data_IF_981340533798
#
_entry.id   IF_981340533798
#
_cell.length_a   1.000
_cell.length_b   1.000
_cell.length_c   1.000
_cell.angle_alpha   90.00
_cell.angle_beta   90.00
_cell.angle_gamma   90.00
#
_symmetry.space_group_name_H-M   'P 1'
#
loop_
_entity.id
_entity.type
_entity.pdbx_description
1 polymer ?
#
# COMPACT_ATOMS: atom_id res chain seq x y z
N UNK A 1 -12.08 -5.19 14.86
CA UNK A 1 -12.71 -4.50 14.02
C UNK A 1 -12.10 -3.05 13.51
N UNK A 2 -12.63 -2.61 15.40
CA UNK A 2 -12.27 -1.12 14.94
C UNK A 2 -10.74 -1.04 15.00
N UNK A 3 -9.74 -1.62 15.72
CA UNK A 3 -8.24 -1.74 15.80
C UNK A 3 -7.40 -2.16 14.14
N UNK A 4 -8.29 -2.46 13.54
CA UNK A 4 -8.26 -3.02 12.07
C UNK A 4 -8.27 -1.04 11.21
N UNK A 5 -9.55 -0.85 11.48
CA UNK A 5 -10.18 0.08 10.74
C UNK A 5 -9.03 1.38 11.20
N UNK A 6 -8.68 1.54 12.40
CA UNK A 6 -7.96 2.68 12.91
C UNK A 6 -6.46 2.74 11.96
N UNK A 7 -5.61 1.42 12.16
CA UNK A 7 -4.69 1.23 11.78
C UNK A 7 -4.78 1.27 10.13
N UNK A 8 -5.54 0.92 9.75
CA UNK A 8 -5.89 1.35 7.90
C UNK A 8 -6.27 2.98 7.52
N UNK A 9 -6.71 3.53 8.55
CA UNK A 9 -6.76 4.78 8.26
C UNK A 9 -4.92 5.72 8.82
N UNK A 10 -4.26 5.25 9.79
CA UNK A 10 -3.38 5.67 9.70
C UNK A 10 -2.10 5.14 8.52
N UNK A 11 -2.66 4.20 8.38
CA UNK A 11 -1.56 3.69 7.18
C UNK A 11 -2.30 4.56 5.92
N UNK A 12 -3.10 4.75 5.89
CA UNK A 12 -3.63 5.49 4.37
C UNK A 12 -3.43 6.48 4.61
N UNK A 13 -3.62 7.28 5.67
CA UNK A 13 -3.15 8.60 5.63
C UNK A 13 -1.74 8.67 5.87
N UNK A 14 -0.67 8.22 6.03
CA UNK A 14 0.39 8.18 6.12
C UNK A 14 0.75 7.96 4.93
N UNK A 15 0.78 7.37 3.84
CA UNK A 15 0.92 7.01 2.90
C UNK A 15 0.58 7.85 1.66
N UNK A 16 -0.57 8.69 1.59
CA UNK A 16 -0.73 9.32 0.63
C UNK A 16 -0.07 10.90 1.29
N UNK A 17 0.07 10.99 2.19
CA UNK A 17 1.24 12.29 3.17
C UNK A 17 2.31 11.86 2.53
N UNK A 18 2.66 10.71 2.79
CA UNK A 18 4.19 10.23 2.24
C UNK A 18 4.94 10.26 0.75
N UNK A 19 3.51 10.48 0.01
CA UNK A 19 3.81 10.60 -1.30
C UNK A 19 3.93 11.82 -1.66
N UNK A 20 3.23 13.33 -0.98
CA UNK A 20 3.44 14.39 -1.38
C UNK A 20 4.71 14.81 -0.70
N UNK A 21 5.88 14.53 0.04
CA UNK A 21 7.13 14.98 0.45
C UNK A 21 8.20 13.89 0.30
N UNK A 22 7.77 12.91 -0.55
CA UNK A 22 9.19 12.19 -1.42
C UNK A 22 8.49 11.56 -2.72
N UNK A 23 9.17 11.16 -2.99
CA UNK A 23 9.03 11.05 -4.72
C UNK A 23 7.88 9.42 -4.48
N UNK A 24 7.18 9.42 -5.70
CA UNK A 24 6.53 8.19 -5.87
C UNK A 24 7.35 6.82 -5.64
N UNK A 25 8.24 6.93 -6.64
CA UNK A 25 8.95 5.80 -6.60
C UNK A 25 9.47 5.54 -4.93
N UNK A 26 10.00 6.31 -4.70
CA UNK A 26 10.87 6.04 -3.22
C UNK A 26 9.69 5.77 -1.98
N UNK A 27 8.56 6.76 -2.16
CA UNK A 27 7.42 5.94 -1.21
C UNK A 27 6.38 4.21 -1.16
N UNK A 28 6.65 4.31 -2.72
CA UNK A 28 6.41 3.04 -3.11
C UNK A 28 7.51 1.86 -2.72
N UNK A 29 8.84 2.09 -2.84
CA UNK A 29 9.59 1.18 -2.33
C UNK A 29 10.11 1.05 -0.57
N UNK A 30 10.17 2.08 -0.17
CA UNK A 30 9.28 1.84 1.07
C UNK A 30 8.13 1.57 1.71
N UNK A 31 7.41 1.79 1.17
CA UNK A 31 5.98 0.90 1.48
C UNK A 31 5.72 -0.86 1.00
N UNK A 32 6.83 -0.94 0.20
CA UNK A 32 7.34 -2.55 -0.59
C UNK A 32 7.96 -3.07 0.75
N UNK A 33 8.38 -2.97 1.71
CA UNK A 33 8.93 -3.34 3.03
C UNK A 33 8.04 -3.91 4.07
N UNK A 34 6.69 -3.41 3.66
CA UNK A 34 5.73 -4.13 4.56
C UNK A 34 5.90 -5.27 4.81
N UNK A 35 6.00 -6.34 3.80
CA UNK A 35 6.46 -8.22 3.96
C UNK A 35 6.96 -8.38 5.34
N UNK A 36 8.26 -7.71 5.68
CA UNK A 36 8.90 -7.78 6.60
C UNK A 36 8.31 -7.43 7.79
N UNK A 37 7.54 -6.39 8.43
CA UNK A 37 6.88 -5.65 9.16
C UNK A 37 5.72 -6.77 9.43
N UNK A 38 4.68 -7.35 8.36
CA UNK A 38 4.17 -8.24 8.91
C UNK A 38 4.68 -9.51 9.03
N UNK A 39 5.72 -9.70 8.54
CA UNK A 39 5.85 -11.07 9.12
C UNK A 39 6.75 -11.05 10.63
N UNK A 40 7.41 -9.64 10.95
CA UNK A 40 7.78 -9.88 12.15
C UNK A 40 6.67 -9.45 13.53
N UNK A 41 5.48 -8.80 12.77
CA UNK A 41 4.04 -9.00 13.50
C UNK A 41 3.85 -10.03 13.66
N UNK A 42 3.40 -11.09 12.65
CA UNK A 42 2.62 -12.62 12.78
C UNK A 42 3.64 -13.38 13.66
N UNK A 43 5.39 -13.49 13.37
CA UNK A 43 5.96 -14.09 14.96
C UNK A 43 5.93 -13.91 15.90
N UNK A 44 5.89 -12.06 15.99
CA UNK A 44 5.65 -11.87 17.94
C UNK A 44 4.63 -11.97 17.98
N UNK A 45 3.10 -11.63 17.40
CA UNK A 45 1.80 -11.92 17.89
C UNK A 45 1.03 -13.09 17.25
N UNK A 46 1.38 -13.99 16.73
CA UNK A 46 0.55 -15.08 16.00
C UNK A 46 1.77 -16.22 16.47
N UNK A 47 2.94 -16.28 16.61
CA UNK A 47 4.00 -17.56 16.65
C UNK A 47 4.14 -18.08 15.06
N UNK A 48 3.61 -17.29 14.14
CA UNK A 48 4.21 -17.67 13.19
C UNK A 48 5.49 -17.80 12.50
N UNK A 49 5.85 -19.02 11.84
CA UNK A 49 7.35 -19.40 12.02
C UNK A 49 7.50 -18.66 10.21
N UNK A 50 8.63 -17.87 10.09
CA UNK A 50 8.94 -17.66 9.02
C UNK A 50 9.11 -18.60 8.04
N UNK A 51 9.11 -18.81 6.94
CA UNK A 51 9.02 -19.66 5.72
C UNK A 51 10.30 -19.37 5.11
N UNK A 52 10.87 -20.32 4.56
CA UNK A 52 12.31 -19.40 3.71
C UNK A 52 11.81 -19.15 2.16
N UNK A 53 10.66 -19.76 1.73
CA UNK A 53 10.37 -19.24 0.52
C UNK A 53 9.73 -17.77 0.62
N UNK A 54 9.43 -17.65 1.51
CA UNK A 54 8.67 -15.93 2.05
C UNK A 54 9.69 -15.17 2.02
N UNK A 55 10.99 -15.42 2.22
CA UNK A 55 12.36 -14.29 2.84
C UNK A 55 12.96 -14.43 0.97
N UNK A 56 13.16 -15.32 0.89
CA UNK A 56 13.89 -15.28 -0.75
C UNK A 56 12.94 -14.44 -1.48
N UNK A 57 11.54 -14.80 -1.64
CA UNK A 57 10.45 -14.10 -2.48
C UNK A 57 10.57 -12.87 -2.03
N UNK A 58 10.23 -11.98 -0.68
CA UNK A 58 10.56 -10.56 0.07
C UNK A 58 11.93 -10.46 -0.28
N UNK A 59 13.25 -11.09 -0.67
CA UNK A 59 14.35 -10.44 -0.57
C UNK A 59 14.53 -10.29 -2.27
N UNK A 60 13.84 -10.85 -3.22
CA UNK A 60 14.01 -10.74 -4.83
C UNK A 60 13.16 -9.59 -4.87
N UNK A 61 12.01 -9.00 -4.44
CA UNK A 61 11.10 -8.04 -4.47
C UNK A 61 11.94 -6.83 -4.09
N UNK A 62 12.27 -6.69 -3.20
CA UNK A 62 12.79 -5.52 -2.50
C UNK A 62 13.99 -5.61 -3.49
N UNK A 63 15.01 -5.86 -3.79
CA UNK A 63 16.19 -6.03 -4.79
C UNK A 63 15.28 -5.34 -5.94
N UNK A 64 14.31 -5.60 -6.45
CA UNK A 64 13.84 -5.28 -8.12
C UNK A 64 13.26 -3.97 -7.31
N UNK A 65 12.49 -3.80 -6.29
CA UNK A 65 11.78 -2.31 -6.34
C UNK A 65 13.13 -1.42 -5.86
N UNK A 66 14.69 -1.14 -5.39
CA UNK A 66 15.53 -1.03 -5.06
C UNK A 66 15.82 -0.32 -6.31
N UNK A 67 16.20 -1.17 -7.56
CA UNK A 67 16.74 -1.17 -8.55
C UNK A 67 15.83 0.06 -9.15
N UNK A 68 14.48 -0.03 -9.28
CA UNK A 68 13.56 1.16 -9.59
C UNK A 68 13.73 2.73 -8.67
N UNK A 69 13.79 2.18 -7.69
CA UNK A 69 13.58 3.48 -6.67
C UNK A 69 15.39 4.52 -6.94
N UNK A 70 16.97 3.52 -7.34
CA UNK A 70 17.99 4.18 -7.75
C UNK A 70 17.58 5.11 -8.73
N UNK A 71 16.43 4.43 -9.88
CA UNK A 71 16.43 5.47 -11.17
C UNK A 71 15.87 6.65 -10.82
N UNK A 72 15.39 6.64 -10.07
CA UNK A 72 13.97 7.69 -9.48
C UNK A 72 14.99 8.77 -8.36
N UNK A 73 15.58 8.17 -7.97
CA UNK A 73 16.47 9.14 -7.10
C UNK A 73 17.49 10.29 -7.88
N UNK A 74 17.55 9.93 -9.13
CA UNK A 74 18.04 10.90 -10.16
C UNK A 74 17.84 12.52 -10.17
N UNK A 75 16.35 12.26 -9.77
CA UNK A 75 15.25 13.83 -9.63
C UNK A 75 15.28 14.50 -8.22
N UNK A 76 15.95 14.30 -7.25
CA UNK A 76 16.68 14.98 -6.53
C UNK A 76 15.17 15.61 -5.25
N UNK A 77 14.11 14.68 -5.35
CA UNK A 77 12.83 15.07 -4.43
C UNK A 77 12.95 14.11 -3.37
N UNK A 78 13.70 13.70 -2.89
CA UNK A 78 13.72 13.04 -1.71
C UNK A 78 13.77 13.88 0.06
N UNK A 79 12.88 13.67 0.69
CA UNK A 79 12.79 14.06 2.28
C UNK A 79 12.90 13.10 3.08
N UNK A 80 13.52 12.98 3.74
CA UNK A 80 14.00 12.30 5.28
C UNK A 80 12.61 11.88 5.96
N UNK A 81 11.78 13.12 6.00
CA UNK A 81 10.53 12.95 6.91
C UNK A 81 9.51 12.27 5.94
N UNK A 82 9.47 12.55 4.70
CA UNK A 82 8.60 11.69 3.68
C UNK A 82 8.77 9.70 3.64
N UNK A 83 10.25 10.02 3.95
CA UNK A 83 10.70 8.10 3.81
C UNK A 83 10.09 7.95 5.49
N UNK A 84 10.01 8.84 6.48
CA UNK A 84 9.85 8.41 7.66
C UNK A 84 8.25 8.19 8.25
N UNK A 85 7.34 8.97 7.02
CA UNK A 85 5.82 8.67 7.11
C UNK A 85 5.81 7.52 5.92
N UNK A 86 6.10 7.35 4.93
CA UNK A 86 6.13 5.93 4.04
C UNK A 86 6.54 5.13 5.23
N UNK A 87 7.73 4.91 5.89
CA UNK A 87 7.99 3.84 6.51
C UNK A 87 6.49 3.15 8.13
N UNK A 88 6.44 4.54 8.08
CA UNK A 88 5.10 4.29 9.23
C UNK A 88 4.07 3.55 8.82
N UNK A 89 3.54 4.19 7.32
CA UNK A 89 2.72 3.92 6.02
C UNK A 89 2.79 1.76 6.17
N UNK A 90 3.84 1.69 5.89
CA UNK A 90 4.33 0.36 5.39
C UNK A 90 4.21 -1.17 7.03
N UNK A 91 4.68 0.00 7.86
CA UNK A 91 4.45 -0.56 9.15
C UNK A 91 3.17 -0.61 9.93
N UNK A 92 2.12 0.09 9.80
CA UNK A 92 0.90 0.15 10.08
C UNK A 92 0.12 -0.84 9.25
N UNK A 93 0.31 -1.09 7.88
CA UNK A 93 -0.59 -1.51 6.76
C UNK A 93 -0.01 -3.17 7.39
N UNK A 94 1.27 -3.05 7.54
CA UNK A 94 1.47 -4.68 7.92
C UNK A 94 0.77 -4.89 9.17
N UNK A 95 0.61 -4.43 9.86
CA UNK A 95 0.30 -4.58 11.69
C UNK A 95 -1.55 -4.63 11.16
N UNK A 96 -2.28 -4.03 10.79
CA UNK A 96 -3.36 -4.20 9.88
C UNK A 96 -3.98 -5.55 9.60
N UNK A 97 -2.81 -5.97 8.20
CA UNK A 97 -3.03 -7.50 7.94
C UNK A 97 -2.80 -8.48 9.33
N UNK A 98 -1.72 -8.28 9.90
CA UNK A 98 -1.99 -9.22 10.99
C UNK A 98 -2.90 -8.95 11.73
N UNK A 99 -3.48 -7.75 12.00
CA UNK A 99 -4.80 -7.61 12.94
C UNK A 99 -6.31 -8.55 12.43
N UNK A 100 -6.40 -8.27 11.16
CA UNK A 100 -6.91 -9.05 10.27
C UNK A 100 -7.03 -10.41 10.17
N UNK A 101 -5.12 -10.58 10.23
CA UNK A 101 -5.34 -12.47 10.56
C UNK A 101 -5.74 -12.92 11.51
N UNK A 102 -5.27 -12.33 13.04
CA UNK A 102 -5.75 -13.07 14.25
C UNK A 102 -7.18 -12.67 14.57
N UNK A 103 -7.63 -12.29 14.14
CA UNK A 103 -9.55 -12.60 13.54
C UNK A 103 -10.06 -13.05 12.05
N UNK A 104 -9.17 -13.88 12.03
CA UNK A 104 -9.79 -14.26 10.88
C UNK A 104 -11.10 -15.04 10.72
N UNK A 105 -12.00 -15.17 11.37
CA UNK A 105 -13.07 -15.98 11.39
C UNK A 105 -14.20 -14.60 10.92
N UNK A 106 -13.54 -13.29 11.63
CA UNK A 106 -14.53 -12.06 11.88
C UNK A 106 -14.09 -11.34 10.07
N UNK A 107 -15.16 -10.92 9.02
CA UNK A 107 -14.75 -10.59 8.45
C UNK A 107 -14.50 -8.66 8.17
N UNK A 108 -13.88 -8.32 7.59
CA UNK A 108 -12.92 -6.95 8.17
C UNK A 108 -13.58 -5.95 6.69
N UNK A 109 -14.68 -6.31 6.20
CA UNK A 109 -14.69 -5.50 5.31
C UNK A 109 -15.79 -4.30 5.91
N UNK A 110 -16.50 -4.24 6.85
CA UNK A 110 -16.99 -3.24 7.50
C UNK A 110 -16.17 -2.29 8.16
N UNK A 111 -15.01 -3.08 9.17
CA UNK A 111 -13.79 -2.13 9.53
C UNK A 111 -12.79 -1.75 8.29
N UNK A 112 -12.91 -1.87 6.97
CA UNK A 112 -12.00 -1.39 6.23
C UNK A 112 -13.21 -0.10 5.87
N UNK A 113 -14.37 -0.23 5.53
CA UNK A 113 -15.22 1.15 5.30
C UNK A 113 -15.08 1.98 6.63
N UNK A 114 -14.89 2.00 7.44
CA UNK A 114 -14.75 2.94 8.59
C UNK A 114 -13.50 3.18 8.74
N UNK A 115 -12.26 2.63 8.31
CA UNK A 115 -11.13 3.12 8.07
C UNK A 115 -11.26 4.27 7.05
N UNK A 116 -11.63 3.61 5.76
CA UNK A 116 -11.79 4.59 4.95
C UNK A 116 -12.62 6.17 5.27
N UNK A 117 -13.80 5.89 6.13
CA UNK A 117 -14.91 6.90 6.32
C UNK A 117 -13.52 7.88 7.09
N UNK A 118 -13.03 7.05 8.13
CA UNK A 118 -11.95 8.30 9.10
C UNK A 118 -11.44 9.05 8.62
N UNK A 119 -10.35 8.29 7.01
CA UNK A 119 -9.24 8.86 6.79
C UNK A 119 -10.01 10.09 5.39
N UNK A 120 -11.25 9.67 4.94
CA UNK A 120 -11.81 10.47 4.55
C UNK A 120 -12.51 12.00 5.49
N UNK A 121 -13.02 11.62 6.82
CA UNK A 121 -13.39 13.03 7.45
C UNK A 121 -12.02 14.19 7.57
N UNK A 122 -11.01 12.99 7.63
CA UNK A 122 -9.47 13.56 8.65
C UNK A 122 -9.56 14.42 6.93
N UNK A 123 -9.03 13.95 5.88
CA UNK A 123 -9.05 14.63 4.84
C UNK A 123 -9.77 15.88 4.09
N UNK A 124 -11.34 15.76 4.42
CA UNK A 124 -12.05 16.78 4.37
C UNK A 124 -11.54 18.35 4.23
N UNK A 125 -11.23 18.83 5.21
CA UNK A 125 -10.63 19.77 5.41
C UNK A 125 -9.91 20.22 4.73
N UNK A 126 -9.38 19.67 3.83
CA UNK A 126 -7.65 19.62 3.26
C UNK A 126 -8.10 19.70 1.76
N UNK A 127 -9.18 19.34 1.50
CA UNK A 127 -9.82 18.70 0.16
C UNK A 127 -10.28 20.25 -0.58
N UNK A 128 -9.42 20.41 -2.22
CA UNK A 128 -10.09 21.48 -2.92
C UNK A 128 -10.72 21.39 -3.90
N UNK A 129 -11.87 21.46 -3.71
CA UNK A 129 -13.16 20.66 -4.89
C UNK A 129 -13.36 21.61 -5.73
N UNK A 130 -12.70 22.83 -6.49
CA UNK A 130 -12.95 23.67 -7.40
C UNK A 130 -11.92 23.90 -8.06
N UNK A 131 -11.10 22.79 -8.45
CA UNK A 131 -10.56 22.50 -9.27
C UNK A 131 -10.74 21.69 -10.38
N UNK A 132 -11.74 21.04 -9.87
CA UNK A 132 -12.02 19.25 -10.63
C UNK A 132 -12.97 19.76 -11.81
N UNK A 133 -12.81 19.41 -13.19
CA UNK A 133 -13.87 19.68 -14.07
C UNK A 133 -14.67 18.12 -14.13
N UNK A 134 -15.85 17.97 -14.64
CA UNK A 134 -16.89 17.27 -14.30
C UNK A 134 -16.32 16.02 -14.99
N UNK A 135 -15.57 15.89 -15.94
CA UNK A 135 -14.56 14.18 -16.17
C UNK A 135 -14.02 13.68 -15.11
N UNK A 136 -12.83 14.37 -14.39
CA UNK A 136 -12.58 14.00 -13.68
C UNK A 136 -13.54 13.59 -12.28
N UNK A 137 -14.65 13.91 -11.79
CA UNK A 137 -15.57 13.79 -11.09
C UNK A 137 -16.10 12.59 -11.24
N UNK A 138 -16.27 12.70 -12.62
CA UNK A 138 -17.07 11.24 -13.46
C UNK A 138 -16.01 10.35 -12.65
N UNK A 139 -14.98 10.19 -13.24
CA UNK A 139 -13.51 9.33 -12.49
C UNK A 139 -13.30 8.80 -10.93
N UNK A 140 -13.28 9.88 -10.30
CA UNK A 140 -13.14 10.24 -8.82
C UNK A 140 -14.51 9.07 -8.47
N UNK A 141 -15.46 9.39 -8.86
CA UNK A 141 -16.45 8.62 -8.11
C UNK A 141 -16.51 7.11 -8.75
N UNK A 142 -16.26 6.64 -9.72
CA UNK A 142 -16.21 5.45 -10.52
C UNK A 142 -15.11 4.79 -9.72
N UNK A 143 -13.60 5.46 -9.55
CA UNK A 143 -12.82 4.92 -8.46
C UNK A 143 -12.85 4.92 -6.93
N UNK A 144 -13.86 5.54 -6.62
CA UNK A 144 -14.00 5.64 -5.38
C UNK A 144 -15.13 4.74 -4.32
N UNK A 145 -16.46 4.80 -5.72
CA UNK A 145 -17.53 3.81 -5.43
C UNK A 145 -17.45 2.50 -5.61
N UNK A 146 -16.49 2.40 -6.96
CA UNK A 146 -16.28 0.60 -7.40
C UNK A 146 -15.32 0.26 -7.05
N UNK A 147 -13.93 0.80 -7.23
CA UNK A 147 -12.67 0.14 -7.70
C UNK A 147 -12.05 0.19 -6.25
N UNK A 148 -12.18 1.24 -5.64
CA UNK A 148 -11.30 1.17 -4.43
C UNK A 148 -12.07 0.68 -2.93
N UNK A 149 -13.65 0.46 -3.50
CA UNK A 149 -14.40 -0.69 -2.15
C UNK A 149 -14.33 -2.77 -2.45
N UNK A 150 -14.40 -2.62 -3.47
CA UNK A 150 -13.40 -3.57 -4.17
C UNK A 150 -12.64 -4.24 -3.76
N UNK A 151 -11.76 -3.44 -4.49
CA UNK A 151 -10.25 -3.86 -4.17
C UNK A 151 -9.65 -3.75 -2.66
N UNK A 152 -10.24 -3.01 -1.70
CA UNK A 152 -10.10 -3.25 -0.70
C UNK A 152 -10.58 -4.61 0.55
N UNK A 153 -12.00 -4.38 -0.11
CA UNK A 153 -12.70 -5.14 0.69
C UNK A 153 -12.23 -6.76 -0.02
N UNK A 154 -11.65 -7.38 -1.24
CA UNK A 154 -11.06 -8.41 -1.56
C UNK A 154 -9.45 -8.45 -0.58
N UNK A 155 -8.72 -7.04 -0.77
CA UNK A 155 -7.81 -7.02 0.26
C UNK A 155 -7.81 -8.06 1.67
N UNK A 156 -9.02 -6.82 2.55
CA UNK A 156 -9.19 -7.02 3.62
C UNK A 156 -9.72 -8.60 4.07
N UNK A 157 -10.08 -9.77 3.30
CA UNK A 157 -10.08 -10.82 3.01
C UNK A 157 -9.00 -11.86 3.04
N UNK A 158 -8.32 -11.34 2.03
CA UNK A 158 -6.80 -11.84 2.32
C UNK A 158 -6.49 -12.80 3.88
N UNK A 159 -5.89 -11.99 4.36
CA UNK A 159 -5.40 -12.51 5.82
C UNK A 159 -6.83 -13.82 6.54
N UNK A 160 -7.52 -13.86 5.39
CA UNK A 160 -8.13 -14.96 6.40
C UNK A 160 -7.80 -16.30 5.57
N UNK A 161 -7.73 -16.53 4.86
CA UNK A 161 -6.66 -17.42 3.82
C UNK A 161 -5.67 -18.11 4.10
N UNK A 162 -4.48 -16.93 4.20
CA UNK A 162 -3.39 -16.31 3.80
C UNK A 162 -2.56 -16.22 4.66
N UNK A 163 -1.22 -16.26 5.22
CA UNK A 163 -0.79 -15.33 6.11
C UNK A 163 -0.49 -13.65 5.82
N UNK A 164 -0.47 -12.74 6.46
CA UNK A 164 -0.48 -11.97 6.49
C UNK A 164 0.83 -10.83 5.59
N UNK A 165 2.25 -11.65 5.69
CA UNK A 165 3.19 -12.08 5.02
C UNK A 165 2.90 -11.86 3.31
N UNK A 166 2.56 -13.36 3.31
CA UNK A 166 1.71 -13.71 2.14
C UNK A 166 1.02 -12.61 1.34
N UNK A 167 -0.26 -12.19 1.85
CA UNK A 167 -0.90 -10.53 1.34
C UNK A 167 -0.17 -9.63 0.83
N UNK A 168 0.93 -9.20 1.76
CA UNK A 168 1.62 -7.82 1.35
C UNK A 168 2.59 -8.37 0.46
N UNK A 169 3.01 -9.78 0.09
CA UNK A 169 3.91 -10.37 -1.00
C UNK A 169 2.95 -10.07 -2.56
N UNK A 170 1.77 -10.27 -1.95
CA UNK A 170 1.04 -10.21 -3.26
C UNK A 170 0.53 -8.91 -3.86
N UNK A 171 0.87 -7.65 -2.41
CA UNK A 171 0.42 -6.64 -3.11
C UNK A 171 1.92 -5.21 -3.80
N UNK A 172 3.02 -6.46 -3.52
CA UNK A 172 3.91 -6.14 -4.34
C UNK A 172 3.79 -6.29 -5.54
N UNK A 173 2.95 -7.20 -6.05
CA UNK A 173 3.02 -7.57 -7.72
C UNK A 173 1.60 -6.41 -8.25
N UNK A 174 1.32 -5.23 -7.55
CA UNK A 174 0.66 -4.16 -7.86
C UNK A 174 2.01 -3.24 -8.82
N UNK A 175 2.96 -3.00 -7.56
CA UNK A 175 4.31 -2.50 -8.28
C UNK A 175 4.89 -2.71 -9.55
N UNK A 176 4.63 -4.31 -9.68
CA UNK A 176 4.92 -4.60 -11.33
C UNK A 176 4.09 -4.54 -12.40
N UNK A 177 2.52 -4.62 -11.97
CA UNK A 177 1.56 -4.56 -12.80
C UNK A 177 1.34 -2.70 -13.28
N UNK A 178 1.54 -2.49 -12.29
CA UNK A 178 1.07 -0.86 -12.53
C UNK A 178 1.64 0.20 -13.49
N UNK A 179 3.16 0.12 -13.79
CA UNK A 179 4.05 0.27 -14.32
C UNK A 179 3.84 -0.31 -15.88
N UNK A 180 3.41 -1.31 -15.86
CA UNK A 180 3.07 -2.07 -17.18
C UNK A 180 1.63 -1.46 -17.81
N UNK A 181 0.68 -1.30 -17.10
CA UNK A 181 -1.02 -0.91 -17.21
C UNK A 181 -0.56 0.44 -17.99
N UNK A 182 0.37 1.08 -17.14
CA UNK A 182 0.27 2.74 -17.63
C UNK A 182 0.90 2.81 -19.03
N UNK A 183 2.02 2.05 -19.11
CA UNK A 183 2.48 1.73 -20.37
C UNK A 183 1.67 1.37 -21.46
N UNK A 184 1.03 0.38 -21.51
CA UNK A 184 -0.06 -0.04 -22.69
C UNK A 184 -1.10 0.90 -22.74
N UNK A 185 -1.66 1.37 -22.05
CA UNK A 185 -2.92 2.41 -21.46
C UNK A 185 -2.67 3.62 -22.08
N UNK A 186 -1.26 4.30 -21.12
CA UNK A 186 -1.06 5.58 -21.47
C UNK A 186 -0.50 6.11 -22.17
N UNK A 187 0.77 5.20 -22.97
CA UNK A 187 2.05 5.02 -24.08
C UNK A 187 3.11 5.51 -23.08
N UNK A 188 3.23 5.73 -22.00
CA UNK A 188 3.94 6.22 -20.68
C UNK A 188 5.29 5.32 -20.99
N UNK A 189 6.53 5.40 -21.48
CA UNK A 189 7.17 4.53 -21.19
C UNK A 189 8.16 4.20 -19.81
N UNK A 190 7.82 3.48 -18.89
CA UNK A 190 8.39 3.33 -17.46
C UNK A 190 9.67 3.38 -17.33
N UNK A 191 10.95 3.45 -18.35
CA UNK A 191 12.35 3.97 -18.55
C UNK A 191 12.68 2.01 -18.22
N UNK A 192 14.30 2.49 -18.63
CA UNK A 192 14.86 1.04 -18.15
C UNK A 192 15.01 0.23 -16.74
N UNK A 193 15.13 1.41 -16.14
CA UNK A 193 15.13 0.92 -14.34
C UNK A 193 14.11 0.41 -13.92
N UNK A 194 12.48 0.79 -14.57
CA UNK A 194 11.32 0.18 -14.01
C UNK A 194 11.12 -1.39 -14.75
N UNK A 195 11.55 -1.68 -15.57
CA UNK A 195 11.73 -2.65 -16.87
C UNK A 195 12.83 -3.74 -16.27
N UNK A 196 14.15 -3.62 -16.02
CA UNK A 196 15.03 -4.20 -15.18
C UNK A 196 14.69 -4.46 -13.69
N UNK A 197 14.08 -3.56 -13.06
CA UNK A 197 13.57 -4.01 -11.45
C UNK A 197 12.19 -4.58 -11.20
#
# INVERSE_FOLDING_TARGET
GLQYGVLLCIATFCFIYGLRLTSVANALFIVSTSPIFAALASWGFLGERFSPRMIWTTSFALIGIAIIAAGSHASGQSSLVGDAIALCAAATHAFAFTTARSAREISMVPATALGYGLTALICLPFAQFETLSQFEWGLLIILGAMFVPLGTALMSLGPRYITASEVSLLLLLEAVLAPLLVWYVVGENPGQYALIG
#
